data_IF_662505935216
#
_entry.id   IF_662505935216
#
_cell.length_a   1.000
_cell.length_b   1.000
_cell.length_c   1.000
_cell.angle_alpha   90.00
_cell.angle_beta   90.00
_cell.angle_gamma   90.00
#
_symmetry.space_group_name_H-M   'P 1'
#
loop_
_entity.id
_entity.type
_entity.pdbx_description
1 polymer ?
#
# COMPACT_ATOMS: atom_id res chain seq x y z
N UNK A 1 -2.90 -29.99 -1.14
CA UNK A 1 -2.16 -28.52 0.23
C UNK A 1 -1.13 -28.79 0.54
N UNK A 2 -0.04 -27.54 -0.60
CA UNK A 2 1.06 -27.77 -0.05
C UNK A 2 1.98 -27.29 1.12
N UNK A 3 2.03 -28.01 1.97
CA UNK A 3 2.57 -27.96 2.74
C UNK A 3 4.31 -26.73 2.85
N UNK A 4 3.79 -25.88 3.19
CA UNK A 4 5.36 -25.09 2.70
C UNK A 4 6.49 -25.97 3.35
N UNK A 5 7.76 -25.87 2.85
CA UNK A 5 8.74 -26.36 3.28
C UNK A 5 9.32 -25.65 4.25
N UNK A 6 9.83 -25.39 5.67
CA UNK A 6 10.63 -25.17 6.15
C UNK A 6 11.47 -23.63 5.69
N UNK A 7 12.16 -23.90 4.48
CA UNK A 7 12.98 -23.45 4.06
C UNK A 7 12.05 -22.10 2.99
N UNK A 8 11.11 -22.72 2.43
CA UNK A 8 10.20 -21.68 1.95
C UNK A 8 9.10 -20.74 2.33
N UNK A 9 9.08 -21.58 3.72
CA UNK A 9 8.40 -20.36 4.22
C UNK A 9 9.43 -19.23 4.73
N UNK A 10 10.50 -19.43 5.38
CA UNK A 10 11.24 -18.61 5.43
C UNK A 10 11.68 -17.58 4.33
N UNK A 11 11.67 -18.47 3.30
CA UNK A 11 11.51 -17.49 2.10
C UNK A 11 10.86 -16.52 2.07
N UNK A 12 9.66 -16.76 1.77
CA UNK A 12 8.09 -16.13 1.49
C UNK A 12 8.24 -14.63 2.96
N UNK A 13 8.72 -15.10 4.56
CA UNK A 13 8.38 -14.70 5.05
C UNK A 13 9.57 -13.76 5.33
N UNK A 14 10.82 -13.52 4.67
CA UNK A 14 12.08 -13.05 4.41
C UNK A 14 11.58 -11.77 3.26
N UNK A 15 10.68 -12.04 2.23
CA UNK A 15 10.16 -11.23 1.28
C UNK A 15 8.91 -10.32 1.94
N UNK A 16 8.31 -10.89 2.69
CA UNK A 16 7.25 -9.77 3.53
C UNK A 16 7.73 -8.97 4.60
N UNK A 17 8.95 -9.12 5.22
CA UNK A 17 9.32 -8.48 5.71
C UNK A 17 10.12 -7.18 4.95
N UNK A 18 10.82 -7.96 4.21
CA UNK A 18 11.37 -6.47 2.81
C UNK A 18 10.49 -6.05 2.27
N UNK A 19 9.42 -6.20 1.87
CA UNK A 19 8.18 -5.56 1.19
C UNK A 19 7.69 -4.79 2.56
N UNK A 20 7.61 -4.87 3.62
CA UNK A 20 7.23 -3.70 5.09
C UNK A 20 8.34 -2.85 4.88
N UNK A 21 9.22 -3.42 5.00
CA UNK A 21 10.76 -2.44 5.06
C UNK A 21 11.13 -1.61 4.08
N UNK A 22 10.93 -2.01 2.42
CA UNK A 22 10.97 -0.75 1.16
C UNK A 22 10.01 -0.11 1.87
N UNK A 23 8.32 -0.46 2.21
CA UNK A 23 7.04 0.70 2.45
C UNK A 23 7.88 1.51 3.42
N UNK A 24 8.31 0.64 4.37
CA UNK A 24 8.80 2.03 5.33
C UNK A 24 10.04 2.65 5.48
N UNK A 25 10.89 2.33 4.59
CA UNK A 25 12.06 3.11 3.61
C UNK A 25 12.14 4.19 3.55
N UNK A 26 10.62 4.35 2.39
CA UNK A 26 10.31 6.15 2.00
C UNK A 26 9.45 6.85 3.13
N UNK A 27 9.04 6.09 3.59
CA UNK A 27 7.95 6.35 4.99
C UNK A 27 9.05 7.33 6.38
N UNK A 28 10.11 6.19 6.28
CA UNK A 28 10.98 6.86 7.37
C UNK A 28 12.00 8.19 6.76
N UNK A 29 12.44 7.94 5.31
CA UNK A 29 13.12 8.74 4.78
C UNK A 29 12.13 10.73 4.76
N UNK A 30 11.20 10.12 4.64
CA UNK A 30 9.82 11.30 4.77
C UNK A 30 9.86 12.00 5.92
N UNK A 31 10.17 11.42 7.03
CA UNK A 31 9.74 11.59 8.55
C UNK A 31 11.03 11.87 8.62
N UNK A 32 12.21 11.89 8.60
CA UNK A 32 13.56 12.05 9.38
C UNK A 32 13.98 13.16 9.96
N UNK A 33 13.32 14.15 9.78
CA UNK A 33 13.77 15.63 10.27
C UNK A 33 12.46 15.63 11.17
N UNK A 34 11.81 15.03 11.54
CA UNK A 34 10.53 14.79 12.65
C UNK A 34 11.18 14.31 13.89
N UNK A 35 11.01 15.01 15.06
CA UNK A 35 11.90 14.38 16.50
C UNK A 35 11.21 13.07 16.74
N UNK A 36 11.97 12.57 17.86
CA UNK A 36 11.38 11.23 17.94
C UNK A 36 10.25 11.16 19.19
N UNK A 37 9.38 10.75 18.32
CA UNK A 37 8.09 10.91 18.99
C UNK A 37 7.23 11.29 17.44
N UNK A 38 7.52 12.33 17.49
CA UNK A 38 6.52 12.65 15.57
C UNK A 38 6.28 11.96 14.12
N UNK A 39 7.77 11.01 14.31
CA UNK A 39 7.43 10.39 13.46
C UNK A 39 6.68 9.56 12.73
N UNK A 40 5.82 9.70 11.80
CA UNK A 40 4.97 8.81 11.41
C UNK A 40 5.44 7.09 11.38
N UNK A 41 4.99 6.17 11.38
CA UNK A 41 5.17 4.80 11.30
C UNK A 41 6.17 4.47 10.58
N UNK A 42 7.23 4.52 10.90
CA UNK A 42 8.31 4.43 10.12
C UNK A 42 9.16 3.24 9.33
N UNK A 43 10.59 2.98 9.48
CA UNK A 43 11.06 1.88 8.77
C UNK A 43 10.17 0.23 9.53
N UNK A 44 10.76 0.41 10.84
CA UNK A 44 10.32 -0.64 11.91
C UNK A 44 8.73 -0.82 11.68
N UNK A 45 7.81 0.01 11.86
CA UNK A 45 6.29 0.04 12.08
C UNK A 45 6.02 -0.79 10.46
N UNK A 46 6.39 -0.47 9.68
CA UNK A 46 6.23 -1.26 8.15
C UNK A 46 6.74 -2.02 8.00
N UNK A 47 7.94 -2.66 8.18
CA UNK A 47 8.85 -3.90 8.20
C UNK A 47 7.78 -4.99 9.24
N UNK A 48 7.76 -4.78 10.85
CA UNK A 48 6.83 -5.68 11.29
C UNK A 48 5.46 -5.85 10.48
N UNK A 49 4.72 -4.83 10.15
CA UNK A 49 3.45 -4.83 9.41
C UNK A 49 3.40 -5.76 8.28
N UNK A 50 4.43 -5.87 7.15
CA UNK A 50 5.01 -6.68 6.28
C UNK A 50 4.77 -8.35 6.80
N UNK A 51 5.68 -8.32 7.91
CA UNK A 51 6.09 -9.50 8.81
C UNK A 51 4.47 -10.24 9.03
N UNK A 52 4.21 -9.68 9.79
CA UNK A 52 2.72 -9.84 10.46
C UNK A 52 1.54 -10.36 9.41
N UNK A 53 1.87 -9.71 8.29
CA UNK A 53 0.50 -10.08 7.05
C UNK A 53 1.05 -11.26 6.60
N UNK A 54 2.30 -11.52 6.67
CA UNK A 54 3.28 -13.16 6.01
C UNK A 54 2.84 -13.90 7.16
N UNK A 55 3.17 -13.62 8.44
CA UNK A 55 3.21 -14.68 9.38
C UNK A 55 1.03 -14.71 9.61
N UNK A 56 0.29 -13.93 8.98
CA UNK A 56 -1.07 -13.96 9.33
C UNK A 56 -2.00 -14.87 7.90
N UNK A 57 -0.82 -14.53 7.01
CA UNK A 57 -1.09 -15.57 5.88
C UNK A 57 -0.18 -17.46 6.38
N UNK A 58 0.63 -17.24 6.60
CA UNK A 58 1.09 -18.35 6.89
C UNK A 58 -0.21 -19.32 7.72
N UNK A 59 -0.76 -18.86 8.82
CA UNK A 59 -1.85 -19.28 9.42
C UNK A 59 -2.84 -20.15 8.92
N UNK A 60 -3.58 -18.94 8.01
CA UNK A 60 -4.64 -18.94 7.76
C UNK A 60 -4.73 -19.90 6.41
N UNK A 61 -3.18 -19.88 5.69
CA UNK A 61 -3.42 -21.10 4.91
C UNK A 61 -4.19 -22.44 4.69
N UNK A 62 -3.79 -23.11 5.89
CA UNK A 62 -4.56 -24.50 6.21
C UNK A 62 -5.98 -24.20 6.00
N UNK A 63 -6.92 -23.50 6.56
CA UNK A 63 -8.20 -23.17 6.76
C UNK A 63 -8.78 -23.15 5.57
N UNK A 64 -8.55 -22.34 4.15
CA UNK A 64 -9.44 -22.54 2.93
C UNK A 64 -9.98 -20.77 3.06
N UNK A 65 -11.31 -21.02 2.82
CA UNK A 65 -12.20 -19.64 3.04
C UNK A 65 -12.43 -19.00 4.41
N UNK A 66 -12.46 -20.11 5.58
CA UNK A 66 -12.49 -19.31 6.72
C UNK A 66 -10.99 -18.44 7.55
N UNK A 67 -10.38 -19.28 6.26
CA UNK A 67 -9.01 -18.60 5.96
C UNK A 67 -8.43 -17.01 6.00
N UNK A 68 -9.48 -16.89 4.90
CA UNK A 68 -9.91 -15.11 3.92
C UNK A 68 -10.63 -14.67 5.17
N UNK A 69 -11.43 -15.11 5.59
CA UNK A 69 -12.19 -14.21 6.42
C UNK A 69 -11.51 -14.02 7.76
N UNK A 70 -10.74 -14.90 8.02
CA UNK A 70 -9.57 -14.22 9.83
C UNK A 70 -8.97 -12.94 9.20
N UNK A 71 -7.98 -13.21 7.72
CA UNK A 71 -7.55 -12.45 7.43
C UNK A 71 -8.18 -10.75 7.02
N UNK A 72 -8.85 -10.84 6.66
CA UNK A 72 -9.87 -9.67 6.62
C UNK A 72 -9.99 -9.26 8.13
N UNK A 73 -10.43 -9.69 8.91
CA UNK A 73 -10.40 -9.38 10.04
C UNK A 73 -9.41 -8.57 10.57
N UNK A 74 -8.30 -9.40 11.06
CA UNK A 74 -6.85 -9.02 11.08
C UNK A 74 -5.92 -8.02 10.31
N UNK A 75 -6.59 -7.66 9.18
CA UNK A 75 -6.56 -6.14 8.59
C UNK A 75 -7.28 -5.03 8.83
N UNK A 76 -8.62 -5.34 8.90
CA UNK A 76 -9.08 -4.08 9.84
C UNK A 76 -9.00 -3.96 11.11
N UNK A 77 -8.38 -4.82 11.80
CA UNK A 77 -7.93 -4.60 13.35
C UNK A 77 -6.65 -4.10 13.55
N UNK A 78 -5.77 -4.04 12.71
CA UNK A 78 -4.21 -3.71 12.35
C UNK A 78 -4.98 -2.12 11.75
N UNK A 79 -5.59 -2.28 11.06
CA UNK A 79 -5.70 -0.58 10.33
C UNK A 79 -6.67 0.18 11.26
N UNK A 80 -7.56 -0.43 11.90
CA UNK A 80 -8.26 0.54 13.30
C UNK A 80 -7.67 0.54 13.92
N UNK A 81 -6.53 -0.27 14.76
CA UNK A 81 -5.12 0.11 15.57
C UNK A 81 -4.48 1.49 15.19
N UNK A 82 -4.11 1.13 13.78
CA UNK A 82 -2.56 2.33 13.28
C UNK A 82 -3.85 3.34 12.91
N UNK A 83 -4.71 3.75 12.62
CA UNK A 83 -6.05 4.69 12.40
C UNK A 83 -6.40 5.23 13.54
N UNK A 84 -6.08 4.49 14.67
CA UNK A 84 -6.59 5.48 15.95
C UNK A 84 -5.15 6.09 16.79
N UNK A 85 -4.23 5.22 16.45
CA UNK A 85 -2.83 5.33 16.82
C UNK A 85 -2.55 7.36 16.23
N UNK A 86 -2.97 6.95 14.84
CA UNK A 86 -2.70 8.29 13.88
C UNK A 86 -3.87 9.65 14.27
N UNK A 87 -4.85 8.76 14.38
CA UNK A 87 -5.90 10.13 14.27
C UNK A 87 -5.45 10.91 15.94
N UNK A 88 -4.55 10.26 17.20
CA UNK A 88 -4.33 10.98 18.22
C UNK A 88 -3.24 11.72 18.14
N UNK A 89 -2.82 11.33 17.37
CA UNK A 89 -0.95 12.35 16.40
C UNK A 89 -1.48 13.41 15.89
N UNK A 90 -2.59 13.13 14.73
CA UNK A 90 -3.01 13.94 13.95
C UNK A 90 -3.78 15.28 14.53
N UNK A 91 -4.65 15.19 15.85
CA UNK A 91 -5.30 15.84 16.82
C UNK A 91 -3.91 16.86 17.24
N UNK A 92 -3.40 16.67 17.95
CA UNK A 92 -1.86 16.99 18.21
C UNK A 92 -0.96 17.57 17.31
N UNK A 93 -0.59 17.28 15.92
CA UNK A 93 0.22 18.00 15.07
C UNK A 93 -0.09 18.71 14.17
N UNK A 94 -1.45 18.94 14.21
CA UNK A 94 -2.92 19.64 12.91
C UNK A 94 -2.55 18.99 11.56
N UNK A 95 -1.54 17.77 11.63
CA UNK A 95 -1.76 17.41 10.26
C UNK A 95 -2.71 16.20 9.98
N UNK A 96 -3.07 16.26 8.49
CA UNK A 96 -4.01 14.93 8.09
C UNK A 96 -3.25 14.44 6.88
N UNK A 97 -3.44 13.61 7.42
CA UNK A 97 -2.16 11.65 6.94
C UNK A 97 -3.38 10.61 6.79
N UNK A 98 -4.32 10.25 5.51
CA UNK A 98 -4.66 8.86 5.78
C UNK A 98 -3.55 8.10 4.74
N UNK A 99 -2.70 8.47 4.22
CA UNK A 99 -1.51 7.48 3.70
C UNK A 99 -1.07 7.24 3.94
N UNK A 100 -0.90 7.09 5.18
CA UNK A 100 0.33 6.16 6.22
C UNK A 100 -0.86 5.14 6.94
N UNK A 101 -2.44 4.83 7.27
CA UNK A 101 -2.91 3.87 7.61
C UNK A 101 -2.95 2.85 6.18
N UNK A 102 -3.23 3.80 5.19
CA UNK A 102 -3.44 2.73 3.77
C UNK A 102 -1.63 2.12 3.69
N UNK A 103 -0.63 3.02 3.94
CA UNK A 103 0.58 2.45 3.40
C UNK A 103 0.70 1.33 4.62
N UNK A 104 0.43 1.05 5.55
CA UNK A 104 1.28 0.14 6.53
C UNK A 104 -0.27 -0.96 6.25
N UNK A 105 -1.42 -0.61 6.13
CA UNK A 105 -2.33 -1.74 5.44
C UNK A 105 -1.58 -2.22 4.34
N UNK A 106 -1.52 -1.67 3.33
CA UNK A 106 -1.06 -2.55 2.19
C UNK A 106 0.55 -3.53 2.37
N UNK A 107 1.23 -2.62 3.57
CA UNK A 107 2.53 -3.79 3.85
C UNK A 107 2.12 -4.85 4.30
N UNK A 108 1.27 -4.90 5.54
CA UNK A 108 0.20 -6.20 5.90
C UNK A 108 -0.32 -6.85 4.60
N UNK A 109 -1.13 -6.37 4.12
CA UNK A 109 -1.83 -7.15 3.13
C UNK A 109 -0.91 -8.07 1.91
N UNK A 110 0.14 -7.05 1.61
CA UNK A 110 1.20 -7.11 0.61
C UNK A 110 2.69 -8.73 1.03
N UNK A 111 2.33 -8.23 2.67
CA UNK A 111 3.18 -9.63 3.45
C UNK A 111 2.37 -10.64 3.22
N UNK A 112 1.24 -10.93 3.58
CA UNK A 112 0.29 -12.12 3.75
C UNK A 112 0.00 -12.62 2.07
N UNK A 113 0.17 -11.64 1.33
CA UNK A 113 -0.28 -12.07 -0.36
C UNK A 113 1.22 -12.46 -0.95
N UNK A 114 2.54 -12.16 -0.33
CA UNK A 114 3.77 -13.10 -0.63
C UNK A 114 3.72 -14.00 0.14
N UNK A 115 3.16 -14.95 1.04
CA UNK A 115 2.50 -16.18 1.93
C UNK A 115 2.03 -16.74 0.68
N UNK A 116 0.86 -16.53 0.61
CA UNK A 116 -0.24 -17.21 0.29
C UNK A 116 -0.25 -16.85 -1.32
N UNK A 117 0.04 -15.89 -2.28
CA UNK A 117 -0.11 -15.57 -3.04
C UNK A 117 1.35 -15.91 -3.82
N UNK A 118 1.19 -14.65 -4.99
CA UNK A 118 2.65 -14.87 -5.76
C UNK A 118 3.92 -13.88 -5.14
N UNK A 119 4.55 -14.54 -5.15
CA UNK A 119 6.01 -13.45 -4.73
C UNK A 119 6.50 -12.27 -5.81
N UNK A 120 5.89 -12.63 -6.91
CA UNK A 120 6.61 -11.63 -7.70
C UNK A 120 5.77 -10.46 -7.94
N UNK A 121 4.47 -10.93 -8.00
CA UNK A 121 3.46 -9.72 -7.74
C UNK A 121 3.32 -9.09 -6.66
N UNK A 122 3.48 -9.79 -5.41
CA UNK A 122 3.26 -8.96 -4.32
C UNK A 122 4.59 -7.86 -4.16
N UNK A 123 6.00 -8.75 -4.56
CA UNK A 123 6.90 -7.66 -4.56
C UNK A 123 6.49 -5.95 -5.74
N UNK A 124 6.37 -6.75 -6.55
CA UNK A 124 5.89 -5.68 -8.50
C UNK A 124 4.95 -4.51 -7.29
N UNK A 125 4.16 -5.11 -6.58
CA UNK A 125 3.00 -4.36 -5.87
C UNK A 125 3.84 -3.34 -4.89
N UNK A 126 4.48 -3.59 -3.72
CA UNK A 126 5.24 -3.35 -2.73
C UNK A 126 6.40 -2.12 -3.84
N UNK A 127 6.67 -2.37 -4.87
CA UNK A 127 7.68 -1.65 -5.43
C UNK A 127 7.08 -0.02 -6.02
N UNK A 128 5.74 -0.43 -6.89
CA UNK A 128 4.87 0.42 -7.01
C UNK A 128 4.03 0.90 -5.64
N UNK A 129 3.83 0.74 -5.02
CA UNK A 129 3.42 1.43 -4.13
C UNK A 129 4.40 2.18 -3.66
N UNK A 130 5.70 2.08 -2.92
CA UNK A 130 6.88 2.66 -2.76
C UNK A 130 7.26 3.90 -3.79
N UNK A 131 6.62 3.47 -5.16
CA UNK A 131 6.87 4.84 -6.02
C UNK A 131 6.00 5.36 -6.04
N UNK A 132 4.95 5.51 -5.97
CA UNK A 132 3.46 6.15 -5.54
C UNK A 132 3.73 7.37 -4.41
N UNK A 133 4.02 6.36 -3.49
CA UNK A 133 4.71 7.17 -2.10
C UNK A 133 5.50 8.09 -1.94
N UNK A 134 6.96 7.70 -2.79
CA UNK A 134 7.69 8.86 -2.77
C UNK A 134 7.42 9.75 -3.92
N UNK A 135 6.84 9.73 -5.14
CA UNK A 135 5.95 10.54 -5.54
C UNK A 135 5.25 11.63 -4.96
N UNK A 136 5.13 11.60 -3.77
CA UNK A 136 4.17 12.33 -3.05
C UNK A 136 4.02 13.98 -3.38
N UNK A 137 5.55 14.67 -3.67
CA UNK A 137 6.07 16.11 -3.23
C UNK A 137 5.32 16.38 -4.75
N UNK A 138 6.37 15.51 -6.28
CA UNK A 138 6.51 15.62 -7.16
C UNK A 138 4.67 15.77 -7.43
N UNK A 139 3.80 14.72 -7.18
CA UNK A 139 2.37 14.58 -7.63
C UNK A 139 1.22 16.25 -6.76
N UNK A 140 2.32 16.82 -5.53
CA UNK A 140 1.50 17.90 -5.10
C UNK A 140 1.96 19.13 -5.56
N UNK A 141 2.94 19.11 -6.15
CA UNK A 141 3.62 20.23 -7.06
C UNK A 141 2.86 20.26 -8.43
N UNK A 142 2.23 19.35 -8.68
CA UNK A 142 2.41 19.25 -10.29
C UNK A 142 0.47 19.45 -10.11
N UNK A 143 -0.38 18.83 -9.44
CA UNK A 143 -1.78 19.31 -9.06
C UNK A 143 -1.39 20.67 -8.69
N UNK A 144 -0.81 21.71 -7.76
CA UNK A 144 -0.63 23.19 -7.89
C UNK A 144 -0.50 23.66 -8.87
N UNK A 145 -0.05 23.19 -9.74
CA UNK A 145 0.94 24.11 -10.74
C UNK A 145 -0.53 24.17 -12.50
N UNK A 146 -1.31 23.12 -12.43
CA UNK A 146 -2.55 22.88 -13.20
C UNK A 146 -3.90 23.93 -12.93
N UNK A 147 -4.37 24.70 -13.62
CA UNK A 147 -5.39 25.43 -13.51
C UNK A 147 -6.71 24.33 -14.05
N UNK A 148 -8.19 24.83 -13.79
CA UNK A 148 -9.49 24.29 -13.77
C UNK A 148 -9.37 24.37 -15.35
N UNK A 149 -9.33 25.23 -16.03
CA UNK A 149 -9.69 25.33 -17.58
C UNK A 149 -8.15 24.21 -17.75
N UNK A 150 -7.55 23.44 -18.04
CA UNK A 150 -6.50 22.69 -18.04
C UNK A 150 -7.15 21.63 -17.80
N UNK A 151 -7.63 21.20 -16.28
CA UNK A 151 -8.24 19.75 -15.92
C UNK A 151 -9.20 19.49 -16.28
N UNK A 152 -10.41 20.69 -16.79
CA UNK A 152 -11.78 20.83 -17.74
C UNK A 152 -11.24 20.05 -18.91
N UNK A 153 -10.41 20.88 -19.54
CA UNK A 153 -10.14 20.70 -21.27
C UNK A 153 -9.19 19.06 -21.40
N UNK A 154 -8.20 19.16 -20.65
CA UNK A 154 -7.98 17.70 -20.39
C UNK A 154 -8.51 16.93 -20.30
N UNK A 155 -10.01 16.41 -19.51
CA UNK A 155 -10.92 15.42 -19.07
C UNK A 155 -11.70 15.31 -20.27
N UNK A 156 -11.61 15.98 -20.93
CA UNK A 156 -12.53 16.56 -22.04
C UNK A 156 -12.09 15.89 -23.51
N UNK A 157 -10.65 16.19 -23.08
CA UNK A 157 -9.75 15.35 -24.33
C UNK A 157 -10.04 13.83 -24.43
N UNK A 158 -9.16 13.37 -23.02
CA UNK A 158 -9.48 12.06 -22.39
C UNK A 158 -10.37 11.53 -22.87
N UNK A 159 -11.88 11.99 -22.48
CA UNK A 159 -13.05 11.76 -23.01
C UNK A 159 -13.70 11.34 -24.47
N UNK A 160 -12.66 12.16 -25.06
CA UNK A 160 -12.93 12.22 -26.78
C UNK A 160 -12.26 10.86 -27.17
N UNK A 161 -11.06 10.68 -26.58
CA UNK A 161 -10.02 9.74 -27.00
C UNK A 161 -9.81 8.48 -26.29
N UNK A 162 -9.98 8.29 -24.85
CA UNK A 162 -10.55 6.57 -24.59
C UNK A 162 -11.73 6.24 -24.39
N UNK A 163 -13.00 7.60 -24.45
CA UNK A 163 -14.46 7.00 -24.23
C UNK A 163 -15.21 7.25 -25.59
N UNK A 164 -15.06 8.48 -26.96
CA UNK A 164 -15.55 8.51 -27.99
C UNK A 164 -15.34 7.37 -28.82
N UNK A 165 -13.87 8.03 -29.00
CA UNK A 165 -12.73 7.26 -30.49
C UNK A 165 -13.07 6.15 -30.61
N UNK A 166 -13.14 4.73 -29.40
CA UNK A 166 -13.65 3.82 -29.56
C UNK A 166 -15.39 3.24 -30.14
N UNK A 167 -16.04 4.20 -29.41
CA UNK A 167 -17.23 4.39 -29.97
C UNK A 167 -17.61 4.31 -31.81
N UNK A 168 -17.00 5.42 -32.15
CA UNK A 168 -17.18 6.00 -33.44
C UNK A 168 -16.97 4.90 -34.43
N UNK A 169 -17.62 4.32 -35.18
CA UNK A 169 -17.47 3.53 -36.45
C UNK A 169 -16.12 3.73 -37.38
N UNK A 170 -15.27 3.04 -36.96
CA UNK A 170 -13.98 2.92 -37.70
C UNK A 170 -13.86 2.82 -39.22
N UNK A 171 -15.32 3.57 -40.09
CA UNK A 171 -15.22 3.38 -41.40
C UNK A 171 -16.15 4.12 -41.77
N UNK A 172 -15.56 4.68 -43.01
CA UNK A 172 -16.47 5.81 -43.52
C UNK A 172 -18.24 5.31 -44.55
N UNK A 173 -19.04 5.50 -44.40
CA UNK A 173 -20.52 4.84 -45.17
C UNK A 173 -19.85 5.33 -46.75
#
# INVERSE_FOLDING_TARGET
MYELSPAELIQRLSIALAIGLLIGLERGWTSRDESEGERAAGLRTHGLAGLLGGVWGAIVQPYGGVGVVALAIALVFIGALIGVYRYRENVHDETFGATTVVAASLAFSLGAFAVIGDIQAAAAAAVATTAILALKGFLHGFVKSITWDELRSGLALLAMSFILLPVLPNRAI
#
